data_IF_826695466264
#
_entry.id   IF_826695466264
#
_cell.length_a   1.000
_cell.length_b   1.000
_cell.length_c   1.000
_cell.angle_alpha   90.00
_cell.angle_beta   90.00
_cell.angle_gamma   90.00
#
_symmetry.space_group_name_H-M   'P 1'
#
loop_
_entity.id
_entity.type
_entity.pdbx_description
1 polymer ?
#
# COMPACT_ATOMS: atom_id res chain seq x y z
N UNK A 1 18.89 5.81 -6.59
CA UNK A 1 18.84 5.68 -5.11
C UNK A 1 19.05 4.27 -4.35
N UNK A 2 18.07 3.25 -4.33
CA UNK A 2 18.91 1.78 -3.60
C UNK A 2 20.02 0.94 -4.31
N UNK A 3 20.31 1.28 -5.42
CA UNK A 3 21.53 0.75 -5.40
C UNK A 3 23.41 1.78 -5.24
N UNK A 4 22.48 2.97 -5.05
CA UNK A 4 23.66 3.96 -3.88
C UNK A 4 23.70 3.58 -2.76
N UNK A 5 22.71 3.81 -2.26
CA UNK A 5 22.34 3.09 -0.73
C UNK A 5 23.32 2.04 -0.66
N UNK A 6 23.31 0.78 -1.39
CA UNK A 6 24.01 -0.68 -1.52
C UNK A 6 25.70 -0.36 -1.82
N UNK A 7 25.62 0.21 -2.43
CA UNK A 7 27.01 0.91 -2.99
C UNK A 7 27.98 1.51 -1.77
N UNK A 8 27.09 2.69 -1.22
CA UNK A 8 27.58 3.68 -0.72
C UNK A 8 28.05 3.54 1.08
N UNK A 9 27.36 2.20 1.36
CA UNK A 9 26.85 1.94 2.81
C UNK A 9 26.67 2.62 3.87
N UNK A 10 25.47 3.76 3.28
CA UNK A 10 25.45 4.82 3.73
C UNK A 10 23.98 5.26 3.37
N UNK A 11 22.68 4.99 4.48
CA UNK A 11 21.68 5.37 4.21
C UNK A 11 21.17 6.85 4.81
N UNK A 12 22.61 6.85 5.93
CA UNK A 12 22.44 8.48 6.49
C UNK A 12 21.92 9.78 5.79
N UNK A 13 21.04 10.02 6.22
CA UNK A 13 20.70 11.78 5.89
C UNK A 13 19.52 11.41 4.65
N UNK A 14 19.50 10.29 4.43
CA UNK A 14 18.45 10.07 3.26
C UNK A 14 16.58 9.88 4.57
N UNK A 15 15.89 10.37 3.25
CA UNK A 15 14.30 10.15 3.63
C UNK A 15 13.49 9.29 3.16
N UNK A 16 13.83 8.33 2.22
CA UNK A 16 13.28 7.86 1.69
C UNK A 16 13.45 6.35 2.40
N UNK A 17 12.07 5.76 1.92
CA UNK A 17 11.74 4.24 2.72
C UNK A 17 12.96 3.30 2.38
N UNK A 18 13.49 2.72 1.43
CA UNK A 18 14.61 2.78 1.34
C UNK A 18 15.94 2.85 2.48
N UNK A 19 16.29 3.88 2.49
CA UNK A 19 17.65 4.26 3.22
C UNK A 19 16.47 4.13 4.72
N UNK A 20 15.94 4.76 5.56
CA UNK A 20 15.12 3.96 7.04
C UNK A 20 14.91 2.68 6.75
N UNK A 21 14.87 1.92 5.99
CA UNK A 21 15.01 0.35 6.24
C UNK A 21 16.58 0.00 6.34
N UNK A 22 17.09 0.27 5.12
CA UNK A 22 18.57 -0.10 5.22
C UNK A 22 19.00 0.61 6.25
N UNK A 23 19.28 1.17 6.97
CA UNK A 23 19.35 2.11 8.57
C UNK A 23 18.83 1.16 9.96
N UNK A 24 17.55 0.64 9.62
CA UNK A 24 16.91 0.42 10.55
C UNK A 24 17.58 -1.63 10.82
N UNK A 25 17.49 -1.73 9.45
CA UNK A 25 17.80 -3.33 9.63
C UNK A 25 20.16 -2.99 9.91
N UNK A 26 20.62 -2.47 9.25
CA UNK A 26 21.91 -1.42 9.77
C UNK A 26 22.24 -2.19 11.45
N UNK A 27 21.31 -1.00 12.03
CA UNK A 27 21.17 -0.45 13.48
C UNK A 27 21.11 -2.33 14.33
N UNK A 28 19.90 -2.84 13.75
CA UNK A 28 19.26 -4.52 14.28
C UNK A 28 20.62 -5.12 14.40
N UNK A 29 20.58 -5.21 13.48
CA UNK A 29 21.92 -6.31 13.03
C UNK A 29 23.76 -6.55 13.84
N UNK A 30 23.82 -5.22 13.68
CA UNK A 30 25.22 -3.99 14.78
C UNK A 30 24.58 -4.85 16.18
N UNK A 31 23.35 -3.96 16.85
CA UNK A 31 22.85 -4.34 18.01
C UNK A 31 22.69 -5.87 18.37
N UNK A 32 22.44 -6.71 17.33
CA UNK A 32 21.91 -8.12 17.83
C UNK A 32 23.88 -8.91 17.62
N UNK A 33 25.03 -8.96 16.97
CA UNK A 33 25.96 -9.04 17.19
C UNK A 33 26.67 -8.91 17.81
N UNK A 34 26.74 -7.55 18.47
CA UNK A 34 27.41 -6.52 19.76
C UNK A 34 26.80 -7.87 20.78
N UNK A 35 25.61 -8.21 20.80
CA UNK A 35 25.03 -8.67 22.43
C UNK A 35 25.44 -10.20 22.17
N UNK A 36 25.58 -10.49 20.36
CA UNK A 36 25.78 -12.23 19.97
C UNK A 36 27.14 -12.24 19.67
N UNK A 37 28.24 -12.20 19.73
CA UNK A 37 29.47 -12.00 18.41
C UNK A 37 29.83 -13.11 18.58
N UNK A 38 29.61 -13.81 18.79
CA UNK A 38 29.32 -15.76 18.09
C UNK A 38 28.84 -15.94 16.80
N UNK A 39 27.91 -15.41 17.04
CA UNK A 39 27.20 -15.57 15.42
C UNK A 39 27.58 -14.57 14.65
N UNK A 40 28.59 -13.84 14.05
CA UNK A 40 28.98 -12.85 13.45
C UNK A 40 29.70 -14.15 12.60
N UNK A 41 30.32 -15.25 12.56
CA UNK A 41 30.78 -15.85 11.62
C UNK A 41 29.92 -16.68 11.19
N UNK A 42 28.56 -16.92 11.33
CA UNK A 42 26.95 -18.01 11.02
C UNK A 42 26.23 -16.96 10.31
N UNK A 43 26.05 -15.96 10.93
CA UNK A 43 24.93 -15.18 10.52
C UNK A 43 25.29 -14.42 8.94
N UNK A 44 26.36 -14.35 8.23
CA UNK A 44 26.02 -13.78 6.75
C UNK A 44 25.82 -15.47 5.97
N UNK A 45 26.22 -16.38 6.45
CA UNK A 45 26.07 -17.84 5.82
C UNK A 45 24.62 -18.39 6.37
N UNK A 46 24.05 -17.64 7.14
CA UNK A 46 22.55 -18.28 7.24
C UNK A 46 22.24 -17.66 6.89
N UNK A 47 22.02 -16.24 6.13
CA UNK A 47 21.51 -15.33 5.70
C UNK A 47 21.33 -15.84 4.26
N UNK A 48 22.45 -15.97 3.73
CA UNK A 48 22.57 -16.03 2.42
C UNK A 48 22.18 -17.81 1.83
N UNK A 49 22.45 -18.83 2.66
CA UNK A 49 22.43 -20.00 2.27
C UNK A 49 20.87 -20.62 2.93
N UNK A 50 20.52 -20.11 3.53
CA UNK A 50 19.39 -21.02 4.14
C UNK A 50 17.82 -19.19 4.28
N UNK A 51 18.20 -18.47 3.77
CA UNK A 51 16.74 -17.56 3.43
C UNK A 51 16.16 -17.61 1.99
N UNK A 52 15.68 -18.61 1.78
CA UNK A 52 14.57 -18.54 0.08
C UNK A 52 14.27 -17.21 -0.03
N UNK A 53 14.76 -16.85 -1.32
CA UNK A 53 13.93 -16.08 -1.58
C UNK A 53 13.12 -16.26 -3.21
N UNK A 54 11.77 -15.98 -3.27
CA UNK A 54 11.33 -16.18 -4.55
C UNK A 54 11.15 -14.94 -5.05
N UNK A 55 11.60 -14.80 -6.61
CA UNK A 55 11.17 -13.58 -7.12
C UNK A 55 10.33 -14.10 -8.26
N UNK A 56 8.99 -12.83 -8.01
CA UNK A 56 7.85 -12.88 -8.43
C UNK A 56 8.58 -11.58 -9.58
N UNK A 57 8.14 -12.31 -10.98
CA UNK A 57 8.22 -11.16 -12.19
C UNK A 57 6.44 -11.35 -12.48
N UNK A 58 6.29 -9.68 -12.84
CA UNK A 58 4.78 -9.79 -13.80
C UNK A 58 5.09 -9.08 -14.70
N UNK A 59 4.44 -9.60 -15.92
CA UNK A 59 4.31 -8.85 -17.35
C UNK A 59 3.60 -7.23 -17.21
N UNK A 60 2.34 -7.61 -16.78
CA UNK A 60 1.59 -6.52 -16.47
C UNK A 60 1.25 -5.95 -14.80
N UNK A 61 1.24 -4.46 -14.54
CA UNK A 61 0.53 -3.90 -13.52
C UNK A 61 -1.01 -4.86 -13.15
N UNK A 62 -1.51 -5.44 -13.74
CA UNK A 62 -2.57 -6.00 -13.56
C UNK A 62 -2.47 -6.96 -12.83
N UNK A 63 -2.07 -8.11 -13.72
CA UNK A 63 -0.76 -9.83 -13.33
C UNK A 63 0.05 -9.19 -11.86
N UNK A 64 0.90 -8.11 -11.84
CA UNK A 64 1.58 -7.81 -10.42
C UNK A 64 0.26 -7.82 -9.20
N UNK A 65 -0.30 -6.97 -9.64
CA UNK A 65 -1.74 -6.50 -8.76
C UNK A 65 -2.89 -7.85 -8.21
N UNK A 66 -2.86 -8.88 -8.94
CA UNK A 66 -3.78 -10.14 -9.15
C UNK A 66 -2.47 -10.99 -7.90
N UNK A 67 -1.61 -11.13 -8.45
CA UNK A 67 -0.47 -12.31 -7.47
C UNK A 67 -0.24 -11.17 -5.95
N UNK A 68 -0.08 -10.32 -6.15
CA UNK A 68 0.33 -9.20 -4.29
C UNK A 68 -1.48 -9.45 -3.85
N UNK A 69 -2.43 -9.73 -4.53
CA UNK A 69 -3.39 -9.68 -3.74
C UNK A 69 -3.67 -10.99 -3.35
N UNK A 70 -3.61 -11.96 -4.07
CA UNK A 70 -3.94 -13.92 -4.04
C UNK A 70 -3.07 -13.78 -2.30
N UNK A 71 -1.61 -13.54 -2.98
CA UNK A 71 -0.48 -14.03 -1.76
C UNK A 71 -0.47 -13.23 -0.38
N UNK A 72 -1.17 -12.00 -0.86
CA UNK A 72 -1.85 -11.45 0.93
C UNK A 72 -2.92 -11.98 1.46
N UNK A 73 -4.09 -12.76 0.76
CA UNK A 73 -5.18 -13.53 1.24
C UNK A 73 -4.47 -14.63 2.42
N UNK A 74 -3.11 -14.82 2.13
CA UNK A 74 -3.02 -15.87 3.16
C UNK A 74 -2.13 -14.97 4.36
N UNK A 75 -2.28 -13.78 4.48
CA UNK A 75 -1.56 -13.07 5.99
C UNK A 75 -2.20 -12.12 6.13
N UNK A 76 -1.99 -11.28 5.97
CA UNK A 76 -3.36 -10.26 6.57
C UNK A 76 -3.47 -9.00 5.11
N UNK A 77 -5.08 -9.28 4.59
CA UNK A 77 -5.12 -8.78 3.80
C UNK A 77 -5.05 -7.99 3.60
N UNK A 78 -4.82 -7.50 1.89
CA UNK A 78 -5.15 -5.79 1.37
C UNK A 78 -6.23 -5.16 2.29
N UNK A 79 -6.25 -4.19 2.72
CA UNK A 79 -7.09 -3.22 2.74
C UNK A 79 -8.35 -2.75 1.30
N UNK A 80 -9.34 -2.65 1.90
CA UNK A 80 -10.30 -1.53 0.82
C UNK A 80 -9.23 -0.76 -0.16
N UNK A 81 -8.90 0.29 1.11
CA UNK A 81 -8.35 0.92 0.84
C UNK A 81 -7.04 0.78 -0.32
N UNK A 82 -6.39 0.33 0.04
CA UNK A 82 -5.21 -0.34 -0.71
C UNK A 82 -5.75 -1.00 -2.11
N UNK A 83 -7.01 -1.97 -2.41
CA UNK A 83 -7.18 -2.32 -3.54
C UNK A 83 -7.47 -0.66 -4.23
N UNK A 84 -8.24 0.37 -4.13
CA UNK A 84 -9.25 1.26 -4.37
C UNK A 84 -7.65 2.27 -4.92
N UNK A 85 -6.97 2.47 -3.69
CA UNK A 85 -5.57 3.11 -4.47
C UNK A 85 -4.95 2.52 -5.91
N UNK A 86 -5.23 1.42 -5.66
CA UNK A 86 -4.40 0.96 -7.07
C UNK A 86 -5.07 1.04 -8.18
N UNK A 87 -6.50 0.86 -8.26
CA UNK A 87 -7.64 1.08 -9.05
C UNK A 87 -7.58 2.57 -9.75
N UNK A 88 -7.36 3.11 -8.86
CA UNK A 88 -7.64 4.75 -9.22
C UNK A 88 -5.75 5.42 -9.72
N UNK A 89 -4.70 4.60 -9.35
CA UNK A 89 -3.40 4.71 -9.55
C UNK A 89 -3.59 4.46 -11.00
N UNK A 90 -3.86 3.43 -11.54
CA UNK A 90 -4.32 2.99 -12.77
C UNK A 90 -5.00 4.01 -13.78
N UNK A 91 -6.31 4.30 -12.99
CA UNK A 91 -7.01 4.67 -14.00
C UNK A 91 -6.13 6.46 -14.23
N UNK A 92 -5.87 7.43 -13.09
CA UNK A 92 -4.91 8.27 -13.20
C UNK A 92 -3.87 8.30 -14.20
N UNK A 93 -3.29 6.78 -14.16
CA UNK A 93 -2.00 6.76 -15.06
C UNK A 93 -2.14 6.99 -16.41
N UNK A 94 -3.37 6.22 -16.80
CA UNK A 94 -3.98 6.59 -18.00
C UNK A 94 -4.39 7.67 -18.59
N UNK A 95 -4.17 8.89 -18.15
CA UNK A 95 -4.19 9.96 -18.29
C UNK A 95 -2.97 11.05 -18.21
N UNK A 96 -2.23 10.06 -17.50
CA UNK A 96 -0.65 10.93 -17.32
C UNK A 96 -0.78 11.52 -16.04
N UNK A 97 -1.79 11.63 -15.17
CA UNK A 97 -1.79 12.74 -13.66
C UNK A 97 -1.99 11.80 -12.76
N UNK A 98 -0.25 10.73 -12.82
CA UNK A 98 0.32 9.71 -11.86
C UNK A 98 0.64 10.84 -10.46
N UNK A 99 1.30 12.02 -10.45
CA UNK A 99 1.91 12.98 -9.65
C UNK A 99 0.78 13.84 -9.03
N UNK A 100 -0.21 14.44 -9.54
CA UNK A 100 -1.50 14.70 -9.28
C UNK A 100 -1.98 13.51 -8.58
N UNK A 101 -2.20 12.50 -8.94
CA UNK A 101 -2.95 11.46 -8.06
C UNK A 101 -1.81 11.37 -6.57
N UNK A 102 -1.05 11.07 -6.75
CA UNK A 102 0.17 10.78 -5.60
C UNK A 102 0.18 11.99 -4.58
N UNK A 103 -0.19 12.99 -5.25
CA UNK A 103 -0.38 13.87 -3.73
C UNK A 103 -1.56 14.41 -3.04
N UNK A 104 -2.86 14.28 -4.54
CA UNK A 104 -4.01 13.78 -3.72
C UNK A 104 -4.25 12.73 -2.72
N UNK A 105 -3.96 11.99 -3.20
CA UNK A 105 -4.01 10.59 -1.92
C UNK A 105 -3.42 11.03 -0.55
N UNK A 106 -1.81 11.63 -1.20
CA UNK A 106 -1.09 11.72 0.40
C UNK A 106 -1.79 12.63 1.14
N UNK A 107 -2.34 13.61 0.59
CA UNK A 107 -3.50 14.56 1.39
C UNK A 107 -4.53 14.05 1.94
N UNK A 108 -5.51 13.26 1.04
CA UNK A 108 -6.43 12.39 1.65
C UNK A 108 -5.91 11.61 2.92
N UNK A 109 -4.99 10.84 2.90
CA UNK A 109 -4.21 10.20 3.81
C UNK A 109 -4.40 10.85 5.34
N UNK A 110 -3.43 11.99 5.18
CA UNK A 110 -3.45 12.66 6.27
C UNK A 110 -4.67 13.86 6.59
N UNK A 111 -5.92 13.99 5.84
CA UNK A 111 -6.85 14.43 6.16
C UNK A 111 -7.71 13.71 7.14
N UNK A 112 -8.11 11.82 6.25
CA UNK A 112 -8.85 10.82 7.38
C UNK A 112 -7.81 10.72 8.28
N UNK A 113 -6.82 10.57 8.51
CA UNK A 113 -6.34 10.05 9.83
C UNK A 113 -6.04 11.36 10.72
N UNK A 114 -6.67 12.62 10.45
CA UNK A 114 -7.06 13.87 11.27
C UNK A 114 -8.94 13.33 11.99
N UNK A 115 -8.95 12.89 11.24
CA UNK A 115 -10.74 12.85 11.35
C UNK A 115 -11.25 11.31 12.00
N UNK A 116 -10.55 10.28 11.25
CA UNK A 116 -11.22 9.24 11.50
C UNK A 116 -10.22 8.42 12.39
N UNK A 117 -10.92 7.72 13.70
CA UNK A 117 -10.31 7.41 14.33
C UNK A 117 -10.62 5.86 14.96
N UNK A 118 -10.90 5.05 13.62
CA UNK A 118 -11.71 3.57 13.49
C UNK A 118 -10.93 2.51 14.57
N UNK A 119 -11.97 1.82 15.45
CA UNK A 119 -11.53 0.81 16.75
C UNK A 119 -11.06 -0.21 15.70
N UNK A 120 -11.37 -0.38 13.89
CA UNK A 120 -10.63 -1.39 13.33
C UNK A 120 -10.47 -0.88 11.87
N UNK A 121 -9.54 -1.70 11.22
CA UNK A 121 -8.77 -1.08 10.05
C UNK A 121 -7.98 0.28 9.71
N UNK A 122 -8.43 1.02 8.86
CA UNK A 122 -7.51 1.98 8.40
C UNK A 122 -8.04 3.49 8.45
N UNK A 123 -7.91 4.54 8.38
CA UNK A 123 -9.21 5.75 8.62
C UNK A 123 -9.95 5.72 6.91
N UNK A 124 -8.64 5.54 6.17
CA UNK A 124 -9.26 5.67 4.84
C UNK A 124 -10.11 4.13 4.23
N UNK A 125 -10.15 3.03 5.39
CA UNK A 125 -11.17 2.28 5.01
C UNK A 125 -12.50 2.33 5.82
N UNK A 126 -12.32 3.59 7.04
CA UNK A 126 -13.54 4.05 7.19
C UNK A 126 -14.36 5.30 6.57
N UNK A 127 -13.70 5.91 5.87
CA UNK A 127 -13.72 6.93 4.77
C UNK A 127 -14.42 5.79 3.33
N UNK A 128 -13.88 5.25 3.21
CA UNK A 128 -14.54 4.64 1.58
C UNK A 128 -15.60 3.55 1.92
N UNK A 129 -15.82 3.25 3.70
CA UNK A 129 -17.04 2.65 3.25
C UNK A 129 -18.42 3.55 3.92
N UNK A 130 -17.67 5.45 4.58
CA UNK A 130 -18.86 5.84 4.61
C UNK A 130 -19.58 6.23 3.22
N UNK A 131 -18.79 6.29 2.13
CA UNK A 131 -18.63 6.88 1.12
C UNK A 131 -19.56 6.28 0.03
N UNK A 132 -19.22 4.76 0.48
CA UNK A 132 -19.99 4.30 -0.98
C UNK A 132 -21.21 4.48 -0.19
N UNK A 133 -21.26 4.35 1.56
CA UNK A 133 -23.57 3.94 1.79
C UNK A 133 -23.97 5.88 1.28
N UNK A 134 -23.05 6.99 1.14
CA UNK A 134 -23.16 7.83 0.64
C UNK A 134 -23.76 7.89 -0.70
N UNK A 135 -22.70 7.18 -1.93
CA UNK A 135 -23.26 7.04 -3.02
C UNK A 135 -24.69 5.80 -3.61
N UNK A 136 -24.63 4.94 -2.57
CA UNK A 136 -25.25 3.95 -2.58
C UNK A 136 -26.74 4.93 -2.59
N UNK A 137 -26.74 5.49 -1.08
CA UNK A 137 -27.79 6.52 -0.97
C UNK A 137 -28.49 7.31 -1.93
N UNK A 138 -27.59 7.91 -2.94
CA UNK A 138 -27.51 9.20 -3.91
C UNK A 138 -28.26 8.40 -4.89
N UNK A 139 -27.60 7.03 -5.50
CA UNK A 139 -28.55 6.12 -6.38
C UNK A 139 -29.37 5.19 -6.07
N UNK A 140 -30.47 5.59 -4.63
CA UNK A 140 -31.81 4.45 -3.95
C UNK A 140 -31.18 3.20 -4.49
N UNK A 141 -30.01 2.84 -4.28
CA UNK A 141 -29.51 1.50 -3.99
C UNK A 141 -30.31 0.91 -2.78
N UNK A 142 -30.87 -0.05 -3.07
CA UNK A 142 -31.28 -1.10 -1.62
C UNK A 142 -30.72 -1.91 -1.54
N UNK A 143 -30.37 -2.93 -1.65
CA UNK A 143 -29.82 -4.60 -1.57
C UNK A 143 -28.67 -3.79 -0.29
N UNK A 144 -28.78 -4.81 0.39
CA UNK A 144 -28.08 -4.97 1.87
C UNK A 144 -26.80 -5.53 1.24
N UNK A 145 -26.14 -5.11 1.81
CA UNK A 145 -24.59 -5.89 2.18
C UNK A 145 -23.41 -5.06 2.44
N UNK A 146 -22.31 -5.49 3.21
CA UNK A 146 -21.08 -5.70 2.99
C UNK A 146 -20.30 -6.08 2.07
N UNK A 147 -20.62 -6.88 1.29
CA UNK A 147 -20.11 -7.57 -0.06
C UNK A 147 -20.38 -6.40 -1.16
N UNK A 148 -20.86 -5.63 -1.02
CA UNK A 148 -20.76 -4.40 -1.93
C UNK A 148 -19.54 -3.39 -1.42
N UNK A 149 -18.85 -3.33 -0.90
CA UNK A 149 -17.61 -2.56 -1.30
C UNK A 149 -17.19 -2.48 -2.27
N UNK A 150 -16.50 -4.07 -2.31
CA UNK A 150 -15.64 -4.68 -3.12
C UNK A 150 -16.72 -4.71 -4.60
N UNK A 151 -17.55 -5.78 -4.49
CA UNK A 151 -18.22 -5.56 -5.86
C UNK A 151 -18.80 -4.36 -6.44
N UNK A 152 -18.99 -2.89 -6.16
CA UNK A 152 -19.47 -1.96 -5.94
C UNK A 152 -18.32 -1.32 -6.24
N UNK A 153 -17.00 -1.51 -6.23
CA UNK A 153 -15.95 -0.81 -6.75
C UNK A 153 -15.09 -1.44 -8.01
N UNK A 154 -15.26 -2.87 -8.08
CA UNK A 154 -15.04 -3.98 -8.83
C UNK A 154 -15.94 -3.47 -10.18
N UNK A 155 -16.28 -2.92 -10.09
CA UNK A 155 -17.41 -2.53 -12.11
C UNK A 155 -16.16 -2.20 -12.82
N UNK A 156 -16.91 -3.08 -13.97
CA UNK A 156 -16.32 -2.24 -15.56
C UNK A 156 -16.08 -1.40 -15.49
N UNK A 157 -15.99 -0.13 -15.20
CA UNK A 157 -15.85 1.36 -15.08
C UNK A 157 -17.72 2.10 -15.34
N UNK A 158 -18.33 1.12 -15.38
CA UNK A 158 -20.04 1.57 -15.53
C UNK A 158 -20.52 2.74 -13.87
N UNK A 159 -19.89 2.31 -13.34
CA UNK A 159 -20.24 3.02 -11.67
C UNK A 159 -18.67 4.30 -12.24
N UNK A 160 -20.37 5.50 -11.88
CA UNK A 160 -19.14 7.19 -11.75
C UNK A 160 -18.37 7.55 -11.10
N UNK A 161 -18.15 6.22 -9.88
CA UNK A 161 -17.38 6.49 -8.75
C UNK A 161 -15.79 6.81 -8.97
N UNK A 162 -15.30 5.93 -10.17
CA UNK A 162 -13.97 6.86 -10.64
C UNK A 162 -13.93 8.17 -11.18
N UNK A 163 -15.09 8.79 -11.37
CA UNK A 163 -15.67 9.79 -11.64
C UNK A 163 -15.45 10.72 -10.80
N UNK A 164 -15.93 10.77 -9.32
CA UNK A 164 -15.88 11.07 -8.17
C UNK A 164 -14.43 11.02 -7.70
N UNK A 165 -14.24 12.28 -8.58
CA UNK A 165 -12.51 12.65 -8.23
C UNK A 165 -12.26 12.83 -6.56
N UNK A 166 -10.97 12.34 -6.33
CA UNK A 166 -10.70 12.50 -5.22
C UNK A 166 -11.02 14.29 -4.72
N UNK A 167 -10.98 15.14 -5.64
CA UNK A 167 -11.24 16.47 -5.37
C UNK A 167 -12.45 16.40 -4.55
N UNK A 168 -13.64 16.04 -4.87
CA UNK A 168 -14.79 16.02 -4.27
C UNK A 168 -15.04 15.37 -2.68
N UNK A 169 -13.74 14.27 -2.39
CA UNK A 169 -13.35 14.04 -1.28
C UNK A 169 -12.88 15.03 -0.51
N UNK A 170 -11.78 15.56 -1.19
CA UNK A 170 -11.02 16.87 -0.50
C UNK A 170 -11.58 18.44 -0.19
N UNK A 171 -12.90 18.41 -0.97
CA UNK A 171 -13.35 19.95 -0.89
C UNK A 171 -14.56 20.13 0.98
#
# INVERSE_FOLDING_TARGET
>A
EFIAILKDGQGIGKKSRYAKNFNFFVEKIDAFLSNYPSYFAYFPARVLNNCVLLPIEAESQNTALRIFSTLNDRGKPLSDADIFKAQLYKYYSSFGKKDEFIETWKNLDKITSEVFHPIYGTPLDELFTRYMYYERALAEIKSSTTEALRKFYEGDGSYPLLHLSLIHISE
#
